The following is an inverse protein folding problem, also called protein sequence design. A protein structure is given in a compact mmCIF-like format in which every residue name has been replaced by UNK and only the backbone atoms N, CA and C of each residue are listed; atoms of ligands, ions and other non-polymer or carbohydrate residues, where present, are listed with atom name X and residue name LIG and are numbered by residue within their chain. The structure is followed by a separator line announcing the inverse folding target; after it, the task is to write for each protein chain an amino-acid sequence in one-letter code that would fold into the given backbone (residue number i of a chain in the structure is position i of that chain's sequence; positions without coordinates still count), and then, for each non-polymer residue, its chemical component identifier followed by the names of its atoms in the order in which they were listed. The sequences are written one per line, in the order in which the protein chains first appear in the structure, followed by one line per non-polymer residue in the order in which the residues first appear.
data_IF_688022378045
#
_entry.id   IF_688022378045
#
_cell.length_a   1.000
_cell.length_b   1.000
_cell.length_c   1.000
_cell.angle_alpha   90.00
_cell.angle_beta   90.00
_cell.angle_gamma   90.00
#
_symmetry.space_group_name_H-M   'P 1'
#
loop_
_entity.id
_entity.type
_entity.pdbx_description
1 polymer ?
#
# COMPACT_ATOMS: atom_id res chain seq x y z
N UNK A 1 -14.89 27.63 18.78
CA UNK A 1 -13.78 28.14 18.16
C UNK A 1 -13.62 26.46 16.96
N UNK A 2 -13.00 27.54 16.00
CA UNK A 2 -12.33 27.19 14.63
C UNK A 2 -11.02 27.58 14.61
N UNK A 3 -10.72 25.64 15.39
CA UNK A 3 -9.19 25.98 15.75
C UNK A 3 -8.24 25.43 14.53
N UNK A 4 -7.55 25.96 14.04
CA UNK A 4 -6.77 25.82 12.93
C UNK A 4 -5.61 24.40 13.11
N UNK A 5 -5.17 24.11 13.95
CA UNK A 5 -4.69 22.39 14.50
C UNK A 5 -6.05 21.07 14.01
N UNK A 6 -7.22 21.46 14.24
CA UNK A 6 -7.94 20.49 14.09
C UNK A 6 -8.47 20.31 12.36
N UNK A 7 -8.64 21.97 12.19
CA UNK A 7 -8.59 22.24 10.49
C UNK A 7 -7.27 21.46 9.44
N UNK A 8 -6.09 21.62 10.01
CA UNK A 8 -5.07 21.51 9.45
C UNK A 8 -5.17 19.90 9.42
N UNK A 9 -5.57 19.22 10.70
CA UNK A 9 -5.24 17.29 11.07
C UNK A 9 -6.51 16.82 10.10
N UNK A 10 -7.56 18.04 10.19
CA UNK A 10 -8.73 17.27 9.35
C UNK A 10 -8.47 17.16 7.23
N UNK A 11 -7.91 18.53 7.40
CA UNK A 11 -6.70 18.04 5.64
C UNK A 11 -5.90 17.39 5.51
N UNK A 12 -5.04 16.93 6.67
CA UNK A 12 -4.02 15.78 6.40
C UNK A 12 -4.59 14.44 6.20
N UNK A 13 -5.11 14.21 7.63
CA UNK A 13 -5.96 12.70 7.54
C UNK A 13 -7.14 12.71 6.06
N UNK A 14 -7.81 13.83 5.47
CA UNK A 14 -8.24 13.10 4.08
C UNK A 14 -7.73 13.29 2.90
N UNK A 15 -6.34 14.04 3.06
CA UNK A 15 -5.06 13.80 1.76
C UNK A 15 -4.40 12.08 1.84
N UNK A 16 -4.27 11.62 3.20
CA UNK A 16 -3.39 10.68 3.56
C UNK A 16 -4.58 9.27 3.46
N UNK A 17 -5.75 9.50 4.12
CA UNK A 17 -6.95 8.01 4.17
C UNK A 17 -7.37 8.51 2.50
N UNK A 18 -7.27 9.30 2.34
CA UNK A 18 -7.92 9.04 0.62
C UNK A 18 -7.13 8.31 -0.35
N UNK A 19 -5.51 7.64 -0.73
CA UNK A 19 -5.01 7.42 -1.09
C UNK A 19 -4.92 6.05 -0.40
N UNK A 20 -5.47 5.71 1.34
CA UNK A 20 -5.45 4.59 1.44
C UNK A 20 -6.41 3.68 1.36
N UNK A 21 -7.85 4.59 1.23
CA UNK A 21 -8.58 4.38 0.91
C UNK A 21 -9.37 3.59 -0.29
N UNK A 22 -8.52 4.61 -1.55
CA UNK A 22 -8.53 3.73 -2.79
C UNK A 22 -7.70 2.62 -2.76
N UNK A 23 -6.33 2.44 -2.70
CA UNK A 23 -6.03 1.41 -2.02
C UNK A 23 -6.91 0.04 -1.23
N UNK A 24 -7.39 0.39 -0.41
CA UNK A 24 -8.18 -0.62 0.09
C UNK A 24 -9.54 -1.16 -0.77
N UNK A 25 -10.38 -0.36 -1.47
CA UNK A 25 -11.21 -0.46 -2.52
C UNK A 25 -10.61 -0.95 -3.81
N UNK A 26 -9.52 -0.94 -4.00
CA UNK A 26 -8.87 -2.04 -5.21
C UNK A 26 -8.43 -3.38 -4.61
N UNK A 27 -8.20 -3.48 -3.49
CA UNK A 27 -7.67 -4.75 -2.77
C UNK A 27 -8.97 -5.44 -2.60
N UNK A 28 -9.83 -4.99 -2.16
CA UNK A 28 -11.55 -5.29 -2.24
C UNK A 28 -12.36 -6.22 -3.57
N UNK A 29 -11.25 -5.36 -4.57
CA UNK A 29 -12.02 -6.43 -5.91
C UNK A 29 -12.22 -7.96 -5.99
N UNK A 30 -13.06 -8.32 -6.51
CA UNK A 30 -12.81 -10.00 -6.58
C UNK A 30 -11.88 -10.69 -7.53
N UNK A 31 -12.16 -10.02 -8.42
CA UNK A 31 -11.14 -10.01 -9.82
C UNK A 31 -9.52 -9.50 -9.50
N UNK A 32 -8.61 -8.98 -8.31
CA UNK A 32 -7.95 -8.86 -7.79
C UNK A 32 -6.92 -9.92 -7.63
N UNK A 33 -5.83 -10.30 -8.06
CA UNK A 33 -4.67 -10.94 -7.86
C UNK A 33 -3.36 -10.41 -6.72
N UNK A 34 -2.98 -11.00 -6.28
CA UNK A 34 -2.37 -11.19 -5.19
C UNK A 34 -1.37 -9.95 -5.60
N UNK A 35 -0.48 -10.50 -7.00
CA UNK A 35 0.57 -9.81 -7.91
C UNK A 35 0.51 -8.38 -7.48
N UNK A 36 -1.22 -7.85 -8.48
CA UNK A 36 -1.42 -6.65 -8.63
C UNK A 36 -1.64 -5.93 -7.50
N UNK A 37 -2.25 -6.62 -6.01
CA UNK A 37 -2.68 -6.41 -4.65
C UNK A 37 -0.99 -5.41 -4.28
N UNK A 38 -0.08 -6.17 -4.37
CA UNK A 38 1.54 -5.77 -4.27
C UNK A 38 1.84 -4.63 -4.99
N UNK A 39 1.35 -4.52 -6.50
CA UNK A 39 2.01 -3.28 -7.59
C UNK A 39 1.15 -2.76 -6.93
N UNK A 40 -0.28 -2.34 -6.56
CA UNK A 40 -0.82 -1.11 -6.26
C UNK A 40 -0.21 -0.75 -5.12
N UNK A 41 -0.22 -1.73 -3.76
CA UNK A 41 0.09 -0.99 -2.78
C UNK A 41 1.60 -0.41 -3.18
N UNK A 42 2.14 -0.93 -3.60
CA UNK A 42 3.73 -0.13 -3.84
C UNK A 42 3.78 1.21 -4.98
N UNK A 43 2.30 1.38 -5.63
CA UNK A 43 2.18 2.31 -6.38
C UNK A 43 1.67 3.55 -5.30
N UNK A 44 0.91 3.36 -4.56
CA UNK A 44 0.46 4.16 -3.49
C UNK A 44 1.36 4.26 -2.46
N UNK A 45 1.97 3.85 -2.33
CA UNK A 45 3.79 3.87 -1.69
C UNK A 45 4.39 5.39 -1.92
N UNK A 46 4.53 4.93 -3.11
CA UNK A 46 5.53 6.00 -4.33
C UNK A 46 4.76 7.07 -4.06
N UNK A 47 3.56 7.34 -4.48
CA UNK A 47 2.87 9.01 -4.53
C UNK A 47 3.09 9.36 -3.36
N UNK A 48 2.65 8.37 -1.91
CA UNK A 48 2.45 9.25 -0.88
C UNK A 48 4.09 9.54 -0.38
N UNK A 49 4.93 8.70 -0.79
CA UNK A 49 6.33 9.86 -0.42
C UNK A 49 7.00 10.55 -1.43
N UNK A 50 6.01 10.84 -2.61
CA UNK A 50 6.63 11.87 -3.24
C UNK A 50 5.47 12.82 -2.29
N UNK A 51 4.68 13.09 -1.30
CA UNK A 51 3.97 13.92 -1.08
C UNK A 51 4.94 14.82 -0.13
N UNK A 52 5.59 13.52 0.82
CA UNK A 52 6.88 14.19 1.80
C UNK A 52 7.49 15.63 1.27
N UNK A 53 7.47 15.47 0.30
CA UNK A 53 8.24 17.00 -0.71
C UNK A 53 7.73 18.27 -0.82
N UNK A 54 6.39 18.08 -0.99
CA UNK A 54 4.59 19.30 -1.06
C UNK A 54 3.90 19.87 -0.25
N UNK A 55 4.62 19.61 1.08
CA UNK A 55 4.33 20.35 2.37
C UNK A 55 4.17 22.12 1.44
N UNK A 56 4.73 22.42 1.48
CA UNK A 56 4.81 24.13 0.88
C UNK A 56 3.36 24.15 0.39
N UNK A 57 3.12 23.62 -0.69
CA UNK A 57 1.89 23.36 -1.55
C UNK A 57 0.81 23.23 -0.68
N UNK A 58 0.79 22.22 0.05
CA UNK A 58 -0.55 21.76 0.98
C UNK A 58 -0.36 22.76 2.07
N UNK A 59 0.30 23.37 2.49
CA UNK A 59 0.32 24.47 3.59
C UNK A 59 -0.19 25.80 3.32
N UNK A 60 0.01 26.34 1.75
CA UNK A 60 -0.49 27.41 0.83
C UNK A 60 -1.96 27.00 0.81
N UNK A 61 -2.38 26.08 0.47
CA UNK A 61 -3.58 25.69 0.33
C UNK A 61 -5.06 25.38 1.46
N UNK A 62 -4.06 25.03 2.34
CA UNK A 62 -4.36 24.94 3.81
C UNK A 62 -4.52 26.00 4.40
N UNK A 63 -4.08 26.90 4.12
CA UNK A 63 -3.90 28.52 5.03
C UNK A 63 -4.74 29.34 4.87
N UNK A 64 -4.55 29.31 2.57
CA UNK A 64 -6.46 30.17 1.83
C UNK A 64 -7.38 29.72 2.04
N UNK A 65 -7.54 28.36 2.33
CA UNK A 65 -8.66 27.26 2.75
C UNK A 65 -9.51 27.63 4.17
N UNK A 66 -8.09 27.84 5.24
CA UNK A 66 -8.87 28.40 6.48
C UNK A 66 -8.99 29.78 6.75
N UNK A 67 -8.19 30.83 5.86
CA UNK A 67 -8.67 32.55 5.59
C UNK A 67 -10.23 32.96 4.79
N UNK A 68 -10.75 31.51 3.62
CA UNK A 68 -12.15 31.89 3.60
C UNK A 68 -13.08 31.33 4.52
N UNK A 69 -12.66 30.54 5.62
CA UNK A 69 -13.43 29.55 6.30
C UNK A 69 -13.92 30.60 7.64
N UNK A 70 -12.97 31.84 7.66
CA UNK A 70 -12.40 31.81 8.69
C UNK A 70 -12.34 31.22 9.84
N UNK A 71 -10.73 30.43 9.66
CA UNK A 71 -11.01 29.60 10.88
C UNK A 71 -9.94 30.46 11.54
N UNK A 72 -9.43 30.18 13.02
CA UNK A 72 -8.48 30.92 14.01
C UNK A 72 -7.00 30.55 12.96
N UNK A 73 -6.40 31.74 13.26
CA UNK A 73 -4.92 31.57 12.69
C UNK A 73 -3.85 30.25 13.21
N UNK A 74 -2.92 30.10 12.46
CA UNK A 74 -2.17 29.15 13.18
C UNK A 74 -1.37 29.89 14.41
N UNK A 75 -1.84 29.48 15.57
CA UNK A 75 -1.16 29.49 16.82
C UNK A 75 -0.14 28.89 17.56
N UNK A 76 1.28 29.44 17.55
CA UNK A 76 2.22 28.51 18.33
C UNK A 76 2.29 28.15 19.65
N UNK A 77 1.51 26.46 19.81
CA UNK A 77 1.78 25.85 20.89
C UNK A 77 2.87 26.43 22.08
N UNK A 78 2.15 26.82 23.14
CA UNK A 78 3.03 26.59 24.24
C UNK A 78 4.00 25.87 24.85
N UNK A 79 5.18 26.14 24.60
CA UNK A 79 6.31 24.80 24.45
C UNK A 79 6.59 24.92 26.15
N UNK A 80 5.93 23.54 26.50
CA UNK A 80 6.00 22.78 27.61
C UNK A 80 7.35 22.30 27.91
N UNK A 81 7.89 23.09 28.96
CA UNK A 81 9.03 22.87 29.46
C UNK A 81 9.13 21.77 29.94
N UNK A 82 9.99 20.50 29.22
CA UNK A 82 11.04 19.38 29.84
C UNK A 82 11.17 19.40 31.31
N UNK A 83 10.54 18.58 32.02
CA UNK A 83 10.97 18.38 33.46
C UNK A 83 12.89 18.08 33.42
N UNK A 84 13.74 18.81 33.61
CA UNK A 84 14.94 18.48 33.80
C UNK A 84 15.42 17.52 33.83
N UNK A 85 14.60 16.28 34.60
CA UNK A 85 14.88 14.64 35.66
C UNK A 85 14.80 13.90 34.04
N UNK A 86 14.13 14.31 33.08
CA UNK A 86 13.57 13.47 31.37
C UNK A 86 14.48 13.67 30.70
N UNK A 87 15.46 14.73 31.39
CA UNK A 87 16.80 15.17 29.98
C UNK A 87 18.03 14.43 30.21
N UNK A 88 17.90 13.55 29.33
CA UNK A 88 19.05 12.31 29.36
C UNK A 88 19.74 12.39 27.89
N UNK A 89 20.47 13.50 27.43
CA UNK A 89 21.22 13.56 25.90
C UNK A 89 21.17 15.19 26.07
N UNK A 90 22.56 15.55 24.96
CA UNK A 90 22.87 16.88 24.94
C UNK A 90 21.21 17.82 24.24
N UNK A 91 21.33 18.72 25.27
CA UNK A 91 20.37 19.86 24.55
C UNK A 91 20.07 20.59 23.19
N UNK A 92 21.04 20.02 22.72
CA UNK A 92 20.87 20.14 21.13
C UNK A 92 20.02 19.22 20.05
N UNK A 93 19.43 17.82 20.91
CA UNK A 93 18.52 17.25 19.85
C UNK A 93 17.25 17.77 20.00
N UNK A 94 16.97 18.77 21.22
CA UNK A 94 15.64 18.88 21.56
C UNK A 94 15.74 20.36 20.84
N UNK A 95 15.88 20.58 19.28
CA UNK A 95 15.79 22.32 19.14
C UNK A 95 13.70 22.47 18.60
N UNK A 96 13.88 23.47 19.75
CA UNK A 96 11.88 23.94 19.06
C UNK A 96 11.84 23.89 17.58
N UNK A 97 10.70 24.05 17.54
CA UNK A 97 10.63 24.48 15.94
C UNK A 97 10.52 26.21 16.15
N UNK A 98 11.23 26.38 15.42
CA UNK A 98 12.07 28.03 14.86
C UNK A 98 10.41 28.59 14.68
N UNK A 99 9.44 28.27 13.95
CA UNK A 99 8.68 28.69 13.41
C UNK A 99 6.97 27.73 13.67
N UNK A 100 6.06 28.34 13.73
CA UNK A 100 4.57 28.00 13.39
C UNK A 100 4.26 26.65 12.18
N UNK A 101 4.85 27.59 11.18
CA UNK A 101 5.25 26.21 9.95
C UNK A 101 6.15 24.83 10.12
N UNK A 102 6.87 25.45 11.04
CA UNK A 102 7.65 24.10 11.13
C UNK A 102 7.60 22.88 12.22
N UNK A 103 6.60 23.49 13.02
CA UNK A 103 5.73 22.78 13.77
C UNK A 103 4.79 22.22 13.09
N UNK A 104 3.91 23.06 12.32
CA UNK A 104 3.22 21.99 11.26
C UNK A 104 3.78 20.94 10.28
N UNK A 105 5.03 21.60 10.27
CA UNK A 105 5.39 20.80 9.18
C UNK A 105 6.27 19.94 9.41
N UNK A 106 6.70 19.43 10.73
CA UNK A 106 7.03 17.83 11.47
C UNK A 106 5.77 17.41 11.79
N UNK A 107 4.71 17.66 11.71
CA UNK A 107 3.40 17.20 11.90
C UNK A 107 3.08 16.46 10.59
N UNK A 108 2.99 17.07 9.54
CA UNK A 108 2.59 16.88 8.26
C UNK A 108 3.84 15.19 7.63
N UNK A 109 5.13 15.89 7.55
CA UNK A 109 6.25 14.75 7.86
C UNK A 109 6.10 13.88 8.41
N UNK A 110 5.86 13.36 9.51
CA UNK A 110 5.63 12.57 10.37
C UNK A 110 4.53 11.54 10.27
N UNK A 111 3.34 12.00 9.63
CA UNK A 111 2.21 11.97 9.03
C UNK A 111 2.08 11.04 7.72
N UNK A 112 2.92 11.09 7.00
CA UNK A 112 3.04 10.98 5.81
C UNK A 112 4.12 9.15 5.93
N UNK A 113 5.35 9.58 6.66
CA UNK A 113 6.30 8.71 6.88
C UNK A 113 5.58 7.53 7.66
N UNK A 114 4.79 7.64 8.79
CA UNK A 114 3.97 6.61 9.59
C UNK A 114 3.22 6.27 8.73
N UNK A 115 2.40 6.86 7.69
CA UNK A 115 1.46 5.85 6.52
C UNK A 115 2.10 5.03 5.45
N UNK A 116 3.56 5.84 5.35
CA UNK A 116 3.97 4.85 4.40
C UNK A 116 4.46 3.86 4.64
N UNK A 117 5.38 3.98 6.34
CA UNK A 117 5.62 2.86 6.85
C UNK A 117 4.89 2.00 6.91
N UNK A 118 3.75 1.56 7.81
CA UNK A 118 2.58 1.24 7.83
C UNK A 118 1.87 0.32 6.65
N UNK A 119 2.09 1.25 5.29
CA UNK A 119 1.34 -0.11 4.14
C UNK A 119 3.10 -0.48 3.73
N UNK A 120 4.02 -0.26 3.92
CA UNK A 120 5.23 -1.11 3.41
C UNK A 120 5.44 -2.19 4.49
N UNK A 121 4.63 -2.30 5.69
CA UNK A 121 5.10 -3.16 7.07
C UNK A 121 4.29 -4.10 6.48
N UNK A 122 2.77 -3.90 6.49
CA UNK A 122 1.69 -4.31 5.95
C UNK A 122 2.16 -5.48 4.31
N UNK A 123 2.81 -4.90 3.19
CA UNK A 123 2.60 -5.77 2.26
C UNK A 123 4.18 -6.07 1.46
N UNK A 124 5.40 -5.59 2.82
CA UNK A 124 6.12 -6.41 2.98
C UNK A 124 6.73 -8.09 4.00
N UNK A 125 5.84 -8.53 3.47
CA UNK A 125 5.65 -9.78 4.81
C UNK A 125 5.98 -10.97 3.91
N UNK A 126 6.96 -12.21 4.54
CA UNK A 126 7.50 -12.88 3.79
C UNK A 126 6.04 -13.84 3.11
N UNK A 127 5.23 -14.14 4.05
CA UNK A 127 3.60 -15.28 3.41
C UNK A 127 3.31 -14.66 2.60
N UNK A 128 3.22 -13.20 2.07
CA UNK A 128 2.49 -12.68 0.74
C UNK A 128 3.52 -12.64 -0.46
N UNK A 129 4.47 -12.56 0.04
CA UNK A 129 5.73 -12.53 -1.08
C UNK A 129 5.88 -14.26 -1.74
N UNK A 130 4.98 -15.24 -1.00
CA UNK A 130 5.33 -16.39 -1.04
C UNK A 130 3.83 -16.88 -1.88
N UNK A 131 2.41 -16.26 -1.50
CA UNK A 131 1.46 -16.51 -2.26
C UNK A 131 1.36 -15.56 -3.20
N UNK A 132 2.44 -14.81 -3.17
CA UNK A 132 2.41 -14.12 -4.63
C UNK A 132 3.14 -15.17 -6.08
N UNK A 133 4.68 -15.29 -5.01
CA UNK A 133 5.10 -16.54 -6.13
C UNK A 133 4.27 -18.01 -6.36
N UNK A 134 3.67 -18.29 -5.68
CA UNK A 134 2.86 -19.31 -6.05
C UNK A 134 1.41 -18.89 -6.71
N UNK A 135 1.01 -17.75 -6.96
CA UNK A 135 0.11 -17.38 -8.15
C UNK A 135 0.67 -17.15 -9.35
N UNK A 136 1.83 -16.73 -9.29
CA UNK A 136 3.11 -16.25 -10.90
C UNK A 136 3.15 -17.71 -11.04
N UNK A 137 3.73 -18.96 -10.47
CA UNK A 137 3.71 -20.01 -10.87
C UNK A 137 2.25 -20.78 -11.84
N UNK A 138 1.32 -20.71 -10.97
CA UNK A 138 -0.23 -21.07 -11.61
C UNK A 138 -0.37 -20.48 -13.15
N UNK A 139 -0.21 -18.82 -12.85
CA UNK A 139 -0.86 -18.26 -14.04
C UNK A 139 0.08 -18.28 -15.00
N UNK A 140 1.56 -18.37 -15.17
CA UNK A 140 2.25 -18.71 -15.89
C UNK A 140 1.87 -20.04 -16.40
N UNK A 141 1.88 -20.85 -15.98
CA UNK A 141 1.18 -22.43 -16.82
C UNK A 141 0.22 -22.67 -17.04
N UNK A 142 -1.19 -21.83 -16.77
CA UNK A 142 -2.30 -21.30 -17.04
C UNK A 142 -2.13 -21.01 -18.56
N UNK A 143 -1.04 -19.59 -18.60
CA UNK A 143 -0.87 -19.39 -19.86
C UNK A 143 -0.17 -19.70 -20.92
N UNK A 144 0.09 -21.00 -20.49
CA UNK A 144 1.61 -21.64 -21.52
C UNK A 144 2.75 -20.98 -21.61
N UNK A 145 3.23 -20.06 -20.53
CA UNK A 145 4.54 -19.29 -20.38
C UNK A 145 5.56 -20.19 -19.37
N UNK A 146 6.77 -19.85 -19.95
CA UNK A 146 7.92 -20.49 -19.42
C UNK A 146 7.79 -20.38 -18.01
N UNK A 147 7.75 -21.34 -16.83
CA UNK A 147 7.91 -21.29 -15.37
C UNK A 147 9.81 -21.57 -15.28
N UNK A 148 10.03 -20.09 -14.45
CA UNK A 148 11.43 -19.92 -14.42
C UNK A 148 11.70 -21.36 -13.09
N UNK A 149 13.03 -21.83 -13.15
CA UNK A 149 13.54 -22.72 -11.92
C UNK A 149 13.77 -22.17 -11.16
N UNK A 150 13.76 -20.69 -10.85
CA UNK A 150 14.09 -20.31 -9.68
C UNK A 150 12.84 -20.15 -8.92
N UNK A 151 11.58 -19.69 -9.47
CA UNK A 151 10.43 -19.51 -9.05
C UNK A 151 9.52 -20.79 -8.12
N UNK A 152 9.90 -22.00 -8.82
CA UNK A 152 9.67 -23.26 -8.84
C UNK A 152 10.64 -23.85 -7.52
N UNK A 153 11.99 -23.65 -7.23
CA UNK A 153 12.80 -23.49 -6.37
C UNK A 153 12.35 -22.98 -4.73
N UNK A 154 11.75 -21.80 -5.25
CA UNK A 154 11.65 -20.72 -3.59
C UNK A 154 10.19 -21.03 -3.57
N UNK A 155 9.39 -21.60 -4.19
CA UNK A 155 8.13 -22.68 -3.69
C UNK A 155 8.19 -23.87 -2.94
N UNK A 156 9.10 -24.81 -3.54
CA UNK A 156 9.62 -25.83 -3.21
C UNK A 156 9.86 -26.30 -1.78
N UNK A 157 11.19 -24.52 -1.62
CA UNK A 157 11.89 -24.85 -0.55
C UNK A 157 11.19 -24.07 0.89
N UNK A 158 10.16 -23.85 0.26
CA UNK A 158 9.58 -22.49 1.75
C UNK A 158 8.33 -23.52 1.94
N UNK A 159 7.66 -24.68 1.18
CA UNK A 159 6.74 -25.78 1.41
C UNK A 159 7.47 -27.30 1.67
N UNK A 160 8.67 -27.32 1.58
CA UNK A 160 9.41 -28.24 2.15
C UNK A 160 9.29 -29.76 1.17
N UNK A 161 8.56 -30.42 2.31
CA UNK A 161 8.16 -31.65 1.99
C UNK A 161 6.79 -32.02 1.30
N UNK A 162 6.04 -30.94 1.69
CA UNK A 162 4.32 -30.49 1.09
C UNK A 162 4.28 -30.51 -0.55
N UNK A 163 5.44 -30.11 -0.96
CA UNK A 163 5.63 -30.00 -2.38
C UNK A 163 6.93 -30.32 -3.14
N UNK A 164 6.85 -31.90 -3.54
CA UNK A 164 7.68 -32.22 -4.28
C UNK A 164 8.50 -31.62 -5.46
N UNK A 165 9.38 -30.94 -5.69
CA UNK A 165 9.57 -30.61 -7.47
C UNK A 165 9.20 -31.94 -8.63
N UNK A 166 9.98 -32.60 -8.31
CA UNK A 166 9.46 -34.11 -9.70
C UNK A 166 7.78 -33.88 -9.96
N UNK A 167 7.11 -34.11 -8.84
CA UNK A 167 5.50 -34.34 -9.02
C UNK A 167 5.33 -32.99 -9.60
N UNK A 168 5.45 -31.53 -8.72
CA UNK A 168 4.82 -30.60 -9.08
C UNK A 168 4.84 -30.27 -10.28
N UNK A 169 5.63 -30.62 -10.87
CA UNK A 169 6.46 -30.58 -12.80
C UNK A 169 5.52 -31.35 -13.16
N UNK A 170 4.91 -32.23 -13.28
CA UNK A 170 4.09 -33.56 -14.15
C UNK A 170 2.62 -32.70 -13.62
N UNK A 171 2.57 -32.20 -12.20
CA UNK A 171 1.30 -31.48 -12.21
C UNK A 171 1.00 -30.18 -12.92
N UNK A 172 2.21 -29.37 -12.96
CA UNK A 172 1.50 -28.11 -13.64
C UNK A 172 1.71 -28.33 -15.53
N UNK A 173 2.41 -29.40 -15.69
CA UNK A 173 2.12 -29.73 -17.33
C UNK A 173 1.14 -30.13 -17.71
N UNK A 174 0.37 -30.78 -16.33
CA UNK A 174 -1.20 -31.47 -16.85
C UNK A 174 -2.10 -30.50 -16.87
N UNK A 175 -1.41 -29.12 -15.99
CA UNK A 175 -2.09 -28.17 -15.59
C UNK A 175 -2.63 -27.12 -16.86
N UNK A 176 -1.16 -26.91 -17.30
CA UNK A 176 -1.09 -26.45 -18.20
C UNK A 176 -1.59 -26.97 -19.71
N UNK A 177 -1.95 -27.99 -20.15
CA UNK A 177 -3.11 -28.74 -21.16
C UNK A 177 -4.66 -27.95 -21.00
N UNK A 178 -5.05 -27.40 -22.35
CA UNK A 178 -6.13 -27.17 -22.43
C UNK A 178 -6.89 -28.24 -22.00
N UNK A 179 -7.67 -27.91 -21.40
CA UNK A 179 -8.76 -28.88 -21.10
C UNK A 179 -9.91 -29.37 -22.14
N UNK A 180 -9.67 -30.52 -22.95
CA UNK A 180 -10.43 -30.89 -23.54
C UNK A 180 -12.04 -30.79 -23.06
N UNK A 181 -12.60 -30.14 -22.53
CA UNK A 181 -14.11 -30.14 -22.23
C UNK A 181 -14.88 -31.55 -23.02
N UNK A 182 -15.04 -32.24 -22.48
CA UNK A 182 -15.66 -33.39 -23.33
C UNK A 182 -16.87 -32.88 -23.90
N UNK A 183 -17.34 -33.15 -25.43
CA UNK A 183 -18.07 -32.49 -26.46
C UNK A 183 -19.26 -33.80 -25.65
N UNK A 184 -20.15 -33.42 -24.80
CA UNK A 184 -21.50 -33.16 -24.18
C UNK A 184 -21.78 -32.63 -23.10
N UNK A 185 -21.60 -31.61 -22.72
CA UNK A 185 -23.07 -30.61 -21.97
C UNK A 185 -23.09 -29.27 -22.22
N UNK A 186 -23.22 -28.90 -23.48
CA UNK A 186 -23.94 -27.81 -23.53
C UNK A 186 -25.20 -27.15 -22.92
N UNK A 187 -24.80 -26.87 -21.51
CA UNK A 187 -25.84 -26.21 -20.54
C UNK A 187 -25.24 -25.35 -19.52
N UNK A 188 -25.53 -24.33 -21.00
CA UNK A 188 -25.35 -22.82 -20.51
C UNK A 188 -24.48 -21.79 -19.32
N UNK A 189 -23.48 -22.77 -18.79
CA UNK A 189 -22.55 -21.85 -17.84
C UNK A 189 -21.13 -21.26 -18.25
N UNK A 190 -20.58 -21.92 -19.47
CA UNK A 190 -19.41 -21.82 -20.04
C UNK A 190 -19.02 -20.48 -21.08
N UNK A 191 -20.14 -19.83 -21.25
CA UNK A 191 -20.46 -18.91 -22.10
C UNK A 191 -20.00 -17.67 -21.84
N UNK A 192 -20.38 -17.22 -19.99
CA UNK A 192 -20.03 -16.20 -19.78
C UNK A 192 -18.47 -15.61 -18.99
N UNK A 193 -17.39 -16.50 -19.04
CA UNK A 193 -15.74 -16.02 -19.22
C UNK A 193 -15.26 -15.32 -20.25
N UNK A 194 -15.66 -15.55 -21.66
CA UNK A 194 -15.04 -15.23 -22.63
C UNK A 194 -15.72 -14.31 -23.38
N UNK A 195 -16.61 -13.65 -23.07
CA UNK A 195 -17.36 -12.39 -23.99
C UNK A 195 -17.07 -11.32 -23.05
N UNK A 196 -16.12 -10.68 -22.03
CA UNK A 196 -16.01 -9.63 -21.15
C UNK A 196 -15.01 -8.94 -21.16
N UNK A 197 -14.09 -9.47 -22.32
CA UNK A 197 -13.02 -8.95 -22.85
C UNK A 197 -12.79 -8.97 -24.12
N UNK A 198 -14.10 -7.79 -24.62
CA UNK A 198 -13.94 -6.66 -26.09
C UNK A 198 -15.04 -6.38 -26.01
N UNK A 199 -14.93 -4.84 -25.15
CA UNK A 199 -15.68 -3.41 -24.70
C UNK A 199 -15.16 -2.00 -24.47
#
# INVERSE_FOLDING_TARGET
MKSFDYFFGAKLGHLLLSHSDNLSRTLQKKDISAAEGQECASKTVAILAKKRDQFQSFWTNVTSEALKLAVDEPEQKRQRKVPARLVSGSAADIMPPESVEDYFRRIYLEAVDTIVNCIRDRFDQEGYKIYSKLQQLLLKTCNQQHVDEELLKFVCDFYGEDLRKGELRVQLETLGKPWKLRPNNQSGLCQRLLTTCEG
#
